data_IF_368701739547
#
_entry.id   IF_368701739547
#
_cell.length_a   1.000
_cell.length_b   1.000
_cell.length_c   1.000
_cell.angle_alpha   90.00
_cell.angle_beta   90.00
_cell.angle_gamma   90.00
#
_symmetry.space_group_name_H-M   'P 1'
#
loop_
_entity.id
_entity.type
_entity.pdbx_description
1 polymer ?
#
# COMPACT_ATOMS: atom_id res chain seq x y z
N UNK A 1 -0.51 -2.92 -8.28
CA UNK A 1 0.84 -3.13 -9.09
C UNK A 1 0.71 -2.40 -10.78
N UNK A 2 1.41 -1.84 -11.14
CA UNK A 2 1.14 -1.13 -12.32
C UNK A 2 1.24 -2.52 -13.59
N UNK A 3 0.48 -1.96 -14.16
CA UNK A 3 0.08 -2.60 -15.72
C UNK A 3 0.85 -1.43 -16.40
N UNK A 4 2.54 -1.72 -16.15
CA UNK A 4 3.37 -1.73 -17.44
C UNK A 4 4.99 -2.31 -16.81
N UNK A 5 5.29 -3.06 -17.62
CA UNK A 5 6.61 -3.92 -17.76
C UNK A 5 7.42 -3.91 -15.95
N UNK A 6 7.67 -4.98 -16.02
CA UNK A 6 8.07 -5.07 -14.28
C UNK A 6 9.81 -5.18 -14.74
N UNK A 7 10.09 -5.18 -15.73
CA UNK A 7 11.63 -4.89 -16.86
C UNK A 7 12.50 -3.34 -16.80
N UNK A 8 11.51 -2.08 -15.97
CA UNK A 8 11.79 -1.04 -16.31
C UNK A 8 12.25 0.08 -15.19
N UNK A 9 13.68 0.86 -15.24
CA UNK A 9 14.62 1.26 -13.99
C UNK A 9 13.84 1.86 -13.59
N UNK A 10 12.30 2.71 -13.62
CA UNK A 10 12.17 3.73 -12.79
C UNK A 10 11.08 2.78 -11.64
N UNK A 11 10.24 1.76 -12.45
CA UNK A 11 9.68 1.01 -11.31
C UNK A 11 10.24 0.39 -10.25
N UNK A 12 11.47 -0.38 -10.69
CA UNK A 12 12.63 -1.23 -10.11
C UNK A 12 13.07 -0.50 -9.16
N UNK A 13 13.04 1.24 -9.29
CA UNK A 13 13.43 2.19 -8.22
C UNK A 13 12.92 2.62 -7.32
N UNK A 14 11.32 2.55 -7.73
CA UNK A 14 10.57 2.67 -6.63
C UNK A 14 10.57 1.35 -5.98
N UNK A 15 10.79 0.52 -6.30
CA UNK A 15 10.40 -0.63 -5.58
C UNK A 15 11.73 -0.98 -4.72
N UNK A 16 12.50 -0.66 -4.97
CA UNK A 16 14.65 -0.70 -4.34
C UNK A 16 14.01 -0.02 -3.08
N UNK A 17 13.15 1.61 -3.64
CA UNK A 17 13.21 2.47 -2.60
C UNK A 17 12.34 2.35 -1.36
N UNK A 18 11.11 1.37 -1.62
CA UNK A 18 10.42 1.21 -0.65
C UNK A 18 10.37 0.30 0.49
N UNK A 19 11.87 -0.95 -0.60
CA UNK A 19 12.28 -2.08 0.21
C UNK A 19 13.42 -1.23 1.17
N UNK A 20 14.26 -0.30 0.72
CA UNK A 20 15.12 -0.06 1.51
C UNK A 20 14.95 0.87 2.81
N UNK A 21 13.39 1.44 2.62
CA UNK A 21 13.07 2.66 3.72
C UNK A 21 12.62 1.65 4.20
N UNK A 22 11.65 0.77 4.21
CA UNK A 22 11.00 0.00 5.03
C UNK A 22 12.28 -1.41 5.73
N UNK A 23 13.10 -1.52 5.29
CA UNK A 23 14.28 -2.12 6.21
C UNK A 23 14.97 -1.28 6.79
N UNK A 24 15.49 -0.24 6.47
CA UNK A 24 15.89 0.73 7.47
C UNK A 24 14.68 1.19 8.41
N UNK A 25 13.81 1.36 8.58
CA UNK A 25 12.15 1.15 9.51
C UNK A 25 12.55 0.56 10.91
N UNK A 26 12.94 -1.01 9.85
CA UNK A 26 12.59 -2.05 10.97
C UNK A 26 13.84 -2.35 11.57
N UNK A 27 15.16 -1.80 11.09
CA UNK A 27 16.38 -1.84 11.61
C UNK A 27 16.26 -0.92 13.20
N UNK A 28 15.33 0.57 12.75
CA UNK A 28 15.51 1.46 13.38
C UNK A 28 14.13 1.06 14.97
N UNK A 29 13.32 0.18 14.60
CA UNK A 29 12.36 -0.38 15.32
C UNK A 29 13.40 -1.46 16.19
N UNK A 30 14.15 -2.25 15.59
CA UNK A 30 15.14 -3.26 16.39
C UNK A 30 15.61 -2.69 17.79
N UNK A 31 16.63 -1.43 17.05
CA UNK A 31 17.43 -0.99 17.58
C UNK A 31 17.00 0.41 19.44
N UNK A 32 15.30 0.80 18.77
CA UNK A 32 15.03 1.22 19.77
C UNK A 32 13.63 1.21 20.29
N UNK A 33 13.15 0.12 20.32
CA UNK A 33 11.91 -0.27 20.79
C UNK A 33 11.95 -0.31 22.14
N UNK A 34 13.29 -0.44 23.30
CA UNK A 34 13.16 -0.55 24.52
C UNK A 34 13.15 0.55 24.94
N UNK A 35 13.75 1.82 24.38
CA UNK A 35 13.58 3.07 24.98
C UNK A 35 12.26 3.71 24.47
N UNK A 36 11.58 3.33 23.12
CA UNK A 36 10.61 3.90 22.35
C UNK A 36 9.68 3.06 22.27
N UNK A 37 8.63 2.28 22.93
CA UNK A 37 8.33 1.08 22.85
C UNK A 37 7.18 1.14 21.62
N UNK A 38 6.66 2.59 21.38
CA UNK A 38 5.58 3.34 20.47
C UNK A 38 6.50 3.01 19.35
N UNK A 39 7.20 3.19 18.85
CA UNK A 39 8.09 2.76 17.52
C UNK A 39 7.40 1.35 16.80
N UNK A 40 7.45 0.12 17.91
CA UNK A 40 7.13 -1.01 17.43
C UNK A 40 6.30 -1.37 16.86
N UNK A 41 4.72 -0.38 17.16
CA UNK A 41 3.35 -0.43 17.19
C UNK A 41 2.93 0.70 16.01
N UNK A 42 4.12 1.86 15.28
CA UNK A 42 3.79 2.74 14.08
C UNK A 42 3.78 2.19 12.84
N UNK A 43 3.46 2.68 12.35
CA UNK A 43 3.28 2.43 10.55
C UNK A 43 2.83 3.15 9.92
N UNK A 44 2.62 3.34 8.67
CA UNK A 44 2.53 3.89 7.88
C UNK A 44 1.94 3.75 6.23
N UNK A 45 0.88 3.92 6.01
CA UNK A 45 0.71 4.27 4.46
C UNK A 45 1.77 4.37 3.37
N UNK A 46 2.51 4.01 2.55
CA UNK A 46 3.42 4.48 1.32
C UNK A 46 2.72 5.02 0.29
N UNK A 47 2.55 6.33 -0.52
CA UNK A 47 1.82 6.44 -1.42
C UNK A 47 2.49 7.11 -2.37
N UNK A 48 3.34 6.75 -3.65
CA UNK A 48 4.95 7.95 -4.55
C UNK A 48 4.03 7.78 -6.06
N UNK A 49 4.28 8.49 -6.19
CA UNK A 49 3.76 9.60 -7.51
C UNK A 49 5.28 9.95 -8.45
N UNK A 50 5.66 9.08 -9.23
CA UNK A 50 6.58 9.53 -10.31
C UNK A 50 6.09 9.87 -11.84
N UNK A 51 6.67 11.64 -11.98
CA UNK A 51 6.14 11.87 -13.65
C UNK A 51 7.62 11.78 -13.92
N UNK A 52 7.99 11.14 -14.82
CA UNK A 52 9.12 11.05 -15.60
C UNK A 52 9.07 10.80 -17.09
N UNK A 53 9.50 11.83 -18.21
CA UNK A 53 9.28 10.95 -19.47
C UNK A 53 8.09 10.96 -20.30
N UNK A 54 6.93 11.93 -19.97
CA UNK A 54 5.83 11.90 -20.17
C UNK A 54 4.72 10.47 -19.37
N UNK A 55 4.86 10.12 -18.61
CA UNK A 55 4.62 8.46 -18.25
C UNK A 55 4.42 9.03 -16.39
N UNK A 56 3.04 8.60 -15.72
CA UNK A 56 2.97 8.58 -14.12
C UNK A 56 3.23 7.46 -14.15
N UNK A 57 4.08 6.96 -13.08
CA UNK A 57 3.91 6.08 -12.20
C UNK A 57 3.45 5.87 -10.65
N UNK A 58 2.45 4.84 -10.24
CA UNK A 58 1.91 4.99 -9.28
C UNK A 58 2.85 3.77 -8.03
N UNK A 59 3.13 3.95 -7.12
CA UNK A 59 3.41 3.10 -6.14
C UNK A 59 2.61 3.09 -4.92
N UNK A 60 1.46 2.27 -4.46
CA UNK A 60 0.85 2.35 -2.95
C UNK A 60 1.37 0.78 -2.48
N UNK A 61 1.31 0.87 -1.08
CA UNK A 61 0.94 0.11 -0.05
C UNK A 61 0.66 0.75 0.92
N UNK A 62 -0.60 0.34 0.97
CA UNK A 62 -1.61 0.84 1.98
C UNK A 62 -3.10 1.22 1.46
N UNK A 63 -3.98 1.70 2.21
CA UNK A 63 -5.27 2.08 1.67
C UNK A 63 -5.66 3.88 1.52
N UNK A 64 -3.72 4.91 1.29
CA UNK A 64 -4.06 5.64 0.30
C UNK A 64 -3.97 5.33 -1.19
N UNK A 65 -4.78 6.52 -1.57
CA UNK A 65 -5.11 6.56 -3.16
C UNK A 65 -4.66 7.55 -3.92
N UNK A 66 -4.26 7.11 -5.25
CA UNK A 66 -3.83 8.11 -6.66
C UNK A 66 -5.29 8.13 -7.04
N UNK A 67 -5.53 9.56 -7.49
CA UNK A 67 -6.58 9.64 -8.72
C UNK A 67 -6.11 10.77 -9.55
N UNK A 68 -6.02 10.64 -10.51
CA UNK A 68 -5.89 11.75 -11.73
C UNK A 68 -7.21 12.54 -12.58
N UNK A 69 -7.05 13.71 -12.18
CA UNK A 69 -8.27 14.47 -12.92
C UNK A 69 -8.03 14.55 -14.64
N UNK A 70 -8.78 13.68 -14.94
CA UNK A 70 -8.48 13.90 -16.90
C UNK A 70 -9.47 14.59 -17.03
N UNK A 71 -9.19 15.73 -17.89
CA UNK A 71 -10.05 16.44 -19.04
C UNK A 71 -10.64 15.68 -19.88
N UNK A 72 -11.78 15.51 -20.54
CA UNK A 72 -12.21 14.94 -21.63
C UNK A 72 -13.45 16.20 -22.45
N UNK A 73 -14.30 15.60 -23.50
CA UNK A 73 -14.87 16.61 -24.12
C UNK A 73 -15.85 17.39 -22.99
N UNK A 74 -16.47 18.29 -23.86
CA UNK A 74 -16.93 19.49 -23.01
C UNK A 74 -16.49 20.22 -21.54
N UNK A 75 -15.44 20.67 -21.55
CA UNK A 75 -14.35 20.69 -19.97
C UNK A 75 -14.79 19.95 -19.11
N UNK A 76 -15.55 18.88 -18.90
CA UNK A 76 -15.64 18.24 -18.20
C UNK A 76 -14.03 17.43 -17.29
N UNK A 77 -14.56 17.39 -16.06
CA UNK A 77 -13.06 16.61 -15.41
C UNK A 77 -13.89 15.13 -15.12
N UNK A 78 -13.31 14.45 -15.49
CA UNK A 78 -13.24 13.04 -14.97
C UNK A 78 -12.51 12.28 -13.79
N UNK A 79 -12.59 11.56 -12.97
CA UNK A 79 -11.56 11.00 -12.07
C UNK A 79 -11.20 9.70 -12.45
N UNK A 80 -10.03 9.55 -12.52
CA UNK A 80 -9.13 8.35 -12.84
C UNK A 80 -8.27 7.42 -11.94
N UNK A 81 -9.08 6.85 -10.61
CA UNK A 81 -8.42 6.14 -10.02
C UNK A 81 -6.82 5.21 -10.82
N UNK A 82 -5.75 5.44 -9.80
CA UNK A 82 -4.22 5.47 -10.41
C UNK A 82 -3.36 3.73 -9.70
N UNK A 83 -4.26 3.67 -8.42
CA UNK A 83 -4.26 2.72 -7.74
C UNK A 83 -5.22 2.50 -7.19
N UNK A 84 -5.08 0.92 -6.74
CA UNK A 84 -6.05 -0.04 -5.71
C UNK A 84 -5.69 0.33 -4.30
N UNK A 85 -6.66 -0.40 -3.63
CA UNK A 85 -6.54 0.25 -2.07
C UNK A 85 -6.30 -1.23 -1.33
N UNK A 86 -4.84 -1.32 -0.50
CA UNK A 86 -4.73 -2.45 0.04
C UNK A 86 -5.08 -2.47 1.56
N UNK A 87 -6.39 -2.81 1.40
CA UNK A 87 -7.18 -2.89 2.75
C UNK A 87 -7.86 -4.46 2.36
N UNK A 88 -7.96 -4.82 3.54
CA UNK A 88 -8.89 -6.09 4.09
C UNK A 88 -10.65 -6.16 4.12
N UNK A 89 -11.10 -4.78 3.40
CA UNK A 89 -12.35 -4.80 3.09
C UNK A 89 -12.46 -5.02 1.32
N UNK A 90 -11.48 -5.02 0.69
CA UNK A 90 -11.01 -5.17 -0.66
C UNK A 90 -10.72 -6.90 -0.37
N UNK A 91 -12.29 -7.80 -1.47
CA UNK A 91 -12.29 -9.48 -0.96
C UNK A 91 -11.11 -10.07 -1.58
N UNK A 92 -10.20 -9.54 -2.65
CA UNK A 92 -9.04 -9.56 -3.47
C UNK A 92 -7.68 -9.71 -2.19
N UNK A 93 -7.78 -8.84 -1.45
CA UNK A 93 -6.69 -8.57 -0.57
C UNK A 93 -6.98 -9.39 0.89
N UNK A 94 -8.61 -9.73 0.98
CA UNK A 94 -8.70 -10.28 2.25
C UNK A 94 -8.38 -12.04 1.77
N UNK A 95 -8.62 -12.70 0.31
CA UNK A 95 -8.29 -13.65 0.24
C UNK A 95 -6.93 -14.13 0.04
N UNK A 96 -6.38 -12.85 -0.64
CA UNK A 96 -4.95 -13.50 -0.31
C UNK A 96 -4.22 -13.42 1.10
N UNK A 97 -4.64 -12.65 2.27
CA UNK A 97 -4.20 -12.71 3.55
C UNK A 97 -4.82 -14.16 4.15
N UNK A 98 -5.87 -14.41 3.93
CA UNK A 98 -6.35 -15.98 4.00
C UNK A 98 -5.24 -17.01 3.95
N UNK A 99 -5.30 -16.96 2.18
CA UNK A 99 -4.50 -17.69 1.75
C UNK A 99 -2.98 -18.09 1.94
N UNK A 100 -2.47 -17.24 2.17
CA UNK A 100 -1.41 -17.00 2.94
C UNK A 100 -0.74 -16.86 4.51
N UNK A 101 -1.95 -17.39 5.70
CA UNK A 101 -2.02 -17.56 6.50
C UNK A 101 -3.19 -18.50 6.87
N UNK A 102 -2.95 -19.79 6.41
CA UNK A 102 -4.01 -20.83 6.65
C UNK A 102 -4.21 -21.34 7.67
N UNK A 103 -2.82 -20.92 8.22
CA UNK A 103 -2.75 -21.71 9.76
C UNK A 103 -3.56 -21.20 10.91
N UNK A 104 -3.57 -19.72 10.47
CA UNK A 104 -4.74 -18.47 11.55
C UNK A 104 -5.58 -18.10 11.05
N UNK A 105 -7.03 -18.74 12.10
CA UNK A 105 -8.21 -18.55 11.37
C UNK A 105 -8.82 -17.04 11.59
N UNK A 106 -7.86 -16.07 12.11
CA UNK A 106 -8.16 -15.03 12.61
C UNK A 106 -7.38 -13.93 12.33
N UNK A 107 -7.00 -14.37 11.05
CA UNK A 107 -6.31 -13.18 10.19
C UNK A 107 -6.68 -12.27 9.63
N UNK A 108 -7.79 -12.50 8.87
CA UNK A 108 -9.14 -11.43 9.02
C UNK A 108 -10.26 -11.57 9.59
N UNK A 109 -10.63 -10.31 10.23
CA UNK A 109 -12.01 -10.03 11.36
C UNK A 109 -13.02 -9.06 11.29
N UNK A 110 -14.12 -9.77 11.23
CA UNK A 110 -14.95 -8.47 10.78
C UNK A 110 -15.34 -7.91 12.62
N UNK A 111 -15.18 -6.52 12.77
CA UNK A 111 -15.52 -5.83 13.82
C UNK A 111 -16.20 -4.60 13.54
N UNK A 112 -16.87 -4.47 14.15
CA UNK A 112 -17.73 -3.02 13.96
C UNK A 112 -18.18 -3.31 12.56
N UNK A 113 -18.69 -4.00 11.90
CA UNK A 113 -19.25 -3.95 10.56
C UNK A 113 -17.85 -4.28 9.47
N UNK A 114 -16.47 -3.76 10.20
CA UNK A 114 -15.68 -3.71 9.18
C UNK A 114 -14.61 -4.65 9.32
N UNK A 115 -14.04 -5.38 8.33
CA UNK A 115 -13.23 -6.34 7.89
C UNK A 115 -11.31 -5.74 8.57
N UNK A 116 -11.09 -6.36 9.48
CA UNK A 116 -9.45 -5.64 10.01
C UNK A 116 -8.93 -7.27 9.85
N UNK A 117 -7.62 -6.60 9.81
CA UNK A 117 -6.41 -7.67 10.14
C UNK A 117 -6.36 -7.85 11.36
N UNK A 118 -6.37 -9.07 11.91
CA UNK A 118 -6.00 -9.58 13.45
C UNK A 118 -6.80 -8.93 14.46
N UNK A 119 -7.92 -8.27 13.59
CA UNK A 119 -9.03 -7.24 14.81
C UNK A 119 -8.61 -5.79 15.02
N UNK A 120 -7.07 -5.37 14.62
CA UNK A 120 -6.00 -4.12 14.64
C UNK A 120 -6.22 -2.83 13.63
N UNK A 121 -5.66 -3.44 12.17
CA UNK A 121 -5.90 -2.03 11.14
C UNK A 121 -6.68 -2.76 10.06
N UNK A 122 -6.94 -1.80 9.23
CA UNK A 122 -7.94 -1.89 8.39
C UNK A 122 -7.06 -1.85 7.02
#
# INVERSE_FOLDING_TARGET
IAKENPNGTVGNAIRDAFMATDNEFLRLVETSREENPLIAAAGSCGLVGVIWEGKVYVANAGDSRAVLGRLVRNNQIVAQQLSEDHNPNNASVREALISSHSDDPNIVVQKNGVWRVKGIIQ
#
